data_IF_725930759902
#
_entry.id   IF_725930759902
#
_cell.length_a   1.000
_cell.length_b   1.000
_cell.length_c   1.000
_cell.angle_alpha   90.00
_cell.angle_beta   90.00
_cell.angle_gamma   90.00
#
_symmetry.space_group_name_H-M   'P 1'
#
loop_
_entity.id
_entity.type
_entity.pdbx_description
1 polymer ?
#
# COMPACT_ATOMS: atom_id res chain seq x y z
N UNK A 1 -4.87 -11.35 -0.59
CA UNK A 1 -4.12 -10.78 -0.03
C UNK A 1 -4.03 -10.02 0.95
N UNK A 2 -4.87 -8.59 1.22
CA UNK A 2 -5.48 -7.60 2.25
C UNK A 2 -6.39 -8.42 3.35
N UNK A 3 -7.65 -9.88 2.44
CA UNK A 3 -8.06 -10.40 3.85
C UNK A 3 -7.11 -11.28 4.39
N UNK A 4 -5.66 -11.51 3.82
CA UNK A 4 -5.09 -12.27 4.76
C UNK A 4 -4.53 -11.70 5.78
N UNK A 5 -3.82 -10.81 5.63
CA UNK A 5 -3.14 -9.33 6.15
C UNK A 5 -3.99 -8.88 7.53
N UNK A 6 -5.57 -9.28 7.09
CA UNK A 6 -6.98 -8.44 8.32
C UNK A 6 -6.44 -9.99 9.17
N UNK A 7 -6.35 -11.18 8.71
CA UNK A 7 -6.49 -12.14 9.20
C UNK A 7 -5.13 -12.53 10.15
N UNK A 8 -4.08 -12.12 9.26
CA UNK A 8 -2.66 -12.30 10.52
C UNK A 8 -1.87 -11.35 11.45
N UNK A 9 -3.03 -10.08 11.13
CA UNK A 9 -2.52 -8.77 12.44
C UNK A 9 -3.84 -8.98 13.33
N UNK A 10 -4.70 -9.10 13.24
CA UNK A 10 -6.48 -9.76 14.51
C UNK A 10 -6.38 -8.28 14.92
N UNK A 11 -5.78 -8.55 16.21
CA UNK A 11 -6.00 -7.85 17.13
C UNK A 11 -5.19 -6.69 17.36
N UNK A 12 -4.45 -6.31 16.44
CA UNK A 12 -3.39 -5.33 16.16
C UNK A 12 -3.66 -4.42 15.32
N UNK A 13 -4.70 -4.37 14.20
CA UNK A 13 -5.41 -3.42 13.72
C UNK A 13 -5.99 -2.87 14.04
N UNK A 14 -4.94 -1.53 14.65
CA UNK A 14 -5.86 -0.49 15.28
C UNK A 14 -5.46 1.03 14.11
N UNK A 15 -6.28 1.45 13.93
CA UNK A 15 -6.28 3.05 12.85
C UNK A 15 -5.85 4.13 13.29
N UNK A 16 -5.46 3.91 14.81
CA UNK A 16 -4.92 5.02 15.55
C UNK A 16 -3.53 3.92 16.09
N UNK A 17 -2.07 4.81 15.73
CA UNK A 17 -1.09 4.69 16.35
C UNK A 17 -1.01 4.75 17.73
N UNK A 18 -1.82 3.66 18.67
CA UNK A 18 -0.96 3.72 20.22
C UNK A 18 -0.40 2.66 20.43
N UNK A 19 0.65 3.13 20.67
CA UNK A 19 1.75 2.26 21.51
C UNK A 19 0.77 1.14 22.55
N UNK A 20 0.73 0.48 22.19
CA UNK A 20 0.44 -0.89 22.57
C UNK A 20 1.60 -1.41 23.46
N UNK A 21 1.64 -1.34 24.92
CA UNK A 21 3.02 -2.12 25.40
C UNK A 21 3.11 -3.56 25.30
N UNK A 22 2.98 -4.13 24.42
CA UNK A 22 3.25 -5.58 23.39
C UNK A 22 3.47 -5.58 22.36
N UNK A 23 3.75 -4.56 22.11
CA UNK A 23 4.11 -4.62 20.34
C UNK A 23 5.01 -5.75 20.38
N UNK A 24 4.97 -6.91 19.81
CA UNK A 24 5.95 -7.79 19.04
C UNK A 24 5.86 -7.82 17.68
N UNK A 25 7.36 -7.96 17.17
CA UNK A 25 7.68 -7.74 15.40
C UNK A 25 6.94 -9.04 15.17
N UNK A 26 6.11 -8.62 14.33
CA UNK A 26 5.15 -10.12 13.36
C UNK A 26 6.36 -9.86 12.01
N UNK A 27 7.07 -10.75 12.29
CA UNK A 27 8.05 -11.30 11.16
C UNK A 27 7.47 -12.80 10.73
N UNK A 28 6.29 -13.10 10.73
CA UNK A 28 5.94 -14.60 10.38
C UNK A 28 5.06 -14.33 8.53
N UNK A 29 4.47 -15.43 8.03
CA UNK A 29 3.73 -14.78 6.50
C UNK A 29 4.15 -14.22 5.76
N UNK A 30 3.32 -13.35 5.53
CA UNK A 30 3.11 -12.03 4.28
C UNK A 30 4.64 -11.09 4.59
N UNK A 31 4.68 -11.26 6.18
CA UNK A 31 6.06 -10.02 6.48
C UNK A 31 7.62 -10.43 6.60
N UNK A 32 7.11 -11.97 6.52
CA UNK A 32 8.46 -12.76 5.85
C UNK A 32 9.10 -12.26 4.45
N UNK A 33 8.07 -11.87 3.64
CA UNK A 33 8.49 -11.98 2.49
C UNK A 33 8.88 -10.40 2.07
N UNK A 34 8.09 -8.88 2.41
CA UNK A 34 8.12 -7.94 2.57
C UNK A 34 7.57 -7.37 3.32
N UNK A 35 8.17 -5.87 3.68
CA UNK A 35 7.87 -5.55 5.07
C UNK A 35 6.54 -4.67 5.19
N UNK A 36 6.21 -4.27 4.25
CA UNK A 36 4.83 -3.65 4.02
C UNK A 36 3.84 -4.31 2.66
N UNK A 37 3.50 -5.48 3.27
CA UNK A 37 2.23 -6.36 2.84
C UNK A 37 1.19 -5.62 2.19
N UNK A 38 0.29 -5.00 3.28
CA UNK A 38 -0.84 -4.27 3.25
C UNK A 38 -0.59 -2.82 1.69
N UNK A 39 0.34 -1.73 1.98
CA UNK A 39 0.51 -0.99 1.00
C UNK A 39 0.93 -1.75 -0.31
N UNK A 40 1.70 -2.79 -0.19
CA UNK A 40 1.64 -3.75 -1.70
C UNK A 40 0.30 -3.62 -2.42
N UNK A 41 -0.58 -4.06 -1.66
CA UNK A 41 -1.76 -4.57 -1.79
C UNK A 41 -2.80 -3.08 -2.39
N UNK A 42 -2.30 -2.27 -1.41
CA UNK A 42 -2.86 -0.76 -1.89
C UNK A 42 -2.12 -0.22 -3.09
N UNK A 43 -1.39 -0.46 -3.38
CA UNK A 43 -1.01 0.35 -4.54
C UNK A 43 -1.37 -0.89 -6.11
N UNK A 44 -1.14 -2.10 -5.95
CA UNK A 44 -2.13 -3.27 -6.52
C UNK A 44 -3.51 -2.63 -7.10
N UNK A 45 -4.15 -2.52 -5.83
CA UNK A 45 -5.16 -1.98 -5.90
C UNK A 45 -5.77 -0.58 -6.77
N UNK A 46 -4.73 0.43 -6.54
CA UNK A 46 -5.07 2.02 -7.34
C UNK A 46 -4.51 1.25 -9.29
N UNK A 47 -3.39 0.63 -8.83
CA UNK A 47 -3.15 0.33 -10.60
C UNK A 47 -4.54 -0.63 -11.33
N UNK A 48 -5.17 -1.31 -10.58
CA UNK A 48 -6.33 -2.17 -11.24
C UNK A 48 -7.21 -1.37 -11.07
N UNK A 49 -7.91 -0.56 -10.36
CA UNK A 49 -8.86 0.84 -10.42
C UNK A 49 -8.36 1.95 -11.64
N UNK A 50 -7.23 2.18 -11.68
CA UNK A 50 -6.86 3.06 -12.78
C UNK A 50 -7.03 2.22 -14.17
N UNK A 51 -6.79 1.12 -14.46
CA UNK A 51 -7.23 -0.04 -15.55
C UNK A 51 -8.64 -0.05 -15.94
N UNK A 52 -9.15 -0.41 -14.95
CA UNK A 52 -10.94 -0.63 -14.73
C UNK A 52 -11.40 0.47 -15.25
N UNK A 53 -10.80 1.46 -14.47
CA UNK A 53 -11.69 2.84 -15.18
C UNK A 53 -11.26 3.59 -16.76
N UNK A 54 -10.11 3.59 -17.40
CA UNK A 54 -10.07 3.37 -18.71
C UNK A 54 -10.31 2.39 -19.33
N UNK A 55 -10.27 1.17 -19.18
CA UNK A 55 -10.85 0.30 -20.11
C UNK A 55 -12.35 0.55 -21.08
N UNK A 56 -12.62 0.01 -22.08
CA UNK A 56 -13.55 0.33 -23.28
C UNK A 56 -14.78 0.01 -22.48
N UNK A 57 -15.15 -1.30 -21.33
CA UNK A 57 -16.49 -1.20 -20.81
C UNK A 57 -16.52 -0.91 -19.36
N UNK A 58 -15.86 -0.23 -18.70
CA UNK A 58 -15.66 0.95 -17.73
C UNK A 58 -16.69 1.87 -17.57
N UNK A 59 -17.03 1.45 -16.55
CA UNK A 59 -18.44 2.78 -15.93
C UNK A 59 -18.10 4.44 -16.80
N UNK A 60 -17.18 4.61 -16.40
CA UNK A 60 -16.76 5.72 -17.22
C UNK A 60 -17.25 5.73 -19.30
N UNK A 61 -16.48 4.18 -19.58
CA UNK A 61 -17.17 4.16 -20.60
C UNK A 61 -18.51 3.80 -20.93
N UNK A 62 -19.47 4.08 -20.25
CA UNK A 62 -20.75 3.59 -20.34
C UNK A 62 -21.69 5.09 -20.02
N UNK A 63 -20.96 6.12 -19.87
CA UNK A 63 -21.67 7.41 -19.80
C UNK A 63 -20.51 8.24 -20.38
N UNK A 64 -19.82 7.42 -21.28
CA UNK A 64 -19.64 8.41 -22.63
C UNK A 64 -18.58 9.26 -22.50
N UNK A 65 -17.77 9.08 -21.28
CA UNK A 65 -16.96 10.56 -20.91
C UNK A 65 -15.59 10.61 -22.12
N UNK A 66 -15.35 9.51 -22.83
CA UNK A 66 -14.49 9.14 -23.69
C UNK A 66 -14.93 10.17 -24.82
N UNK A 67 -16.19 10.23 -25.76
CA UNK A 67 -16.37 11.11 -26.33
C UNK A 67 -16.83 12.94 -26.32
N UNK A 68 -16.23 13.21 -25.41
CA UNK A 68 -16.22 14.67 -25.03
C UNK A 68 -14.83 15.13 -24.50
N UNK A 69 -14.05 15.71 -24.70
CA UNK A 69 -12.71 16.41 -24.75
C UNK A 69 -13.15 16.87 -23.16
N UNK A 70 -13.60 17.44 -22.77
CA UNK A 70 -13.86 17.82 -21.24
C UNK A 70 -13.99 16.70 -20.33
N UNK A 71 -14.68 15.46 -20.74
CA UNK A 71 -15.33 14.63 -19.75
C UNK A 71 -13.50 13.84 -19.55
N UNK A 72 -12.72 13.47 -20.88
CA UNK A 72 -11.61 12.95 -21.10
C UNK A 72 -10.48 13.76 -20.37
N UNK A 73 -10.19 15.20 -20.06
CA UNK A 73 -9.55 15.91 -19.23
C UNK A 73 -9.92 15.68 -17.63
N UNK A 74 -11.12 15.98 -17.44
CA UNK A 74 -11.63 15.39 -15.88
C UNK A 74 -10.89 14.30 -15.54
N UNK A 75 -11.47 13.01 -16.32
CA UNK A 75 -10.92 11.36 -16.20
C UNK A 75 -9.43 11.33 -15.81
N UNK A 76 -8.59 11.93 -16.61
CA UNK A 76 -7.11 11.98 -16.56
C UNK A 76 -7.01 12.77 -15.29
N UNK A 77 -7.47 13.82 -14.87
CA UNK A 77 -6.90 14.97 -14.22
C UNK A 77 -7.61 13.77 -12.65
N UNK A 78 -8.28 13.16 -12.64
CA UNK A 78 -8.93 12.51 -11.48
C UNK A 78 -7.72 11.09 -11.27
N UNK A 79 -7.52 10.66 -12.66
CA UNK A 79 -6.52 9.72 -12.63
C UNK A 79 -5.19 9.76 -12.10
N UNK A 80 -4.87 11.03 -12.36
CA UNK A 80 -3.15 11.92 -11.70
C UNK A 80 -3.43 12.11 -10.85
N UNK A 81 -4.85 13.08 -10.04
CA UNK A 81 -4.69 13.12 -8.35
C UNK A 81 -4.20 11.73 -7.53
N UNK A 82 -5.47 10.81 -8.31
CA UNK A 82 -5.02 9.61 -7.56
C UNK A 82 -3.82 8.69 -7.45
N UNK A 83 -2.93 9.30 -8.82
CA UNK A 83 -1.53 8.40 -8.58
C UNK A 83 -0.68 9.54 -7.70
N UNK A 84 -0.59 10.36 -7.76
CA UNK A 84 -0.02 11.55 -6.68
C UNK A 84 -0.18 10.84 -5.23
N UNK A 85 -0.96 10.14 -4.89
CA UNK A 85 -1.38 9.43 -3.65
C UNK A 85 -0.22 8.23 -3.30
N UNK A 86 0.66 7.66 -4.33
CA UNK A 86 1.79 6.80 -4.74
C UNK A 86 2.93 7.42 -3.95
N UNK A 87 3.15 8.12 -4.24
CA UNK A 87 4.54 8.48 -3.04
C UNK A 87 4.41 9.02 -1.73
N UNK A 88 2.82 9.42 -1.64
CA UNK A 88 2.98 9.44 -0.39
C UNK A 88 2.92 8.39 0.57
N UNK A 89 2.25 7.45 0.18
CA UNK A 89 2.27 6.07 1.02
C UNK A 89 3.67 5.48 0.63
N UNK A 90 4.91 5.72 0.20
CA UNK A 90 6.15 5.34 -0.30
C UNK A 90 6.86 6.34 1.08
N UNK A 91 6.65 7.70 1.36
CA UNK A 91 6.84 8.36 2.32
C UNK A 91 6.27 7.60 3.43
N UNK A 92 5.15 7.70 3.90
CA UNK A 92 4.66 6.37 4.86
C UNK A 92 5.52 5.37 5.36
N UNK A 93 5.49 4.76 4.69
CA UNK A 93 6.15 3.26 5.07
C UNK A 93 7.73 3.76 5.06
N UNK A 94 8.37 4.66 4.73
CA UNK A 94 9.60 5.30 5.38
C UNK A 94 9.54 5.58 7.04
N UNK A 95 8.74 6.40 7.27
CA UNK A 95 8.50 6.82 8.41
C UNK A 95 7.62 5.82 9.79
N UNK A 96 6.77 4.54 8.67
CA UNK A 96 6.53 3.78 9.84
C UNK A 96 8.00 2.53 10.16
N UNK A 97 9.23 2.36 8.97
CA UNK A 97 10.15 1.68 9.01
C UNK A 97 11.04 2.40 10.50
N UNK A 98 10.80 3.66 10.69
CA UNK A 98 11.96 4.06 11.35
C UNK A 98 11.48 4.43 12.22
N UNK A 99 9.94 4.35 12.95
CA UNK A 99 9.19 4.17 13.96
C UNK A 99 9.85 2.26 14.83
N UNK A 100 9.21 1.72 13.99
CA UNK A 100 9.70 0.58 14.19
C UNK A 100 10.97 0.06 14.02
N UNK A 101 12.41 0.71 13.74
CA UNK A 101 13.62 0.83 14.11
C UNK A 101 13.45 1.75 15.34
N UNK A 102 12.82 2.55 15.87
CA UNK A 102 13.26 3.33 16.89
C UNK A 102 12.55 2.20 18.15
N UNK A 103 11.50 1.54 18.45
CA UNK A 103 10.70 0.45 18.48
C UNK A 103 11.67 -0.78 19.25
N UNK A 104 12.17 -1.30 18.03
CA UNK A 104 12.39 -2.72 18.35
C UNK A 104 13.87 -2.84 17.63
N UNK A 105 14.64 -1.45 17.28
CA UNK A 105 16.37 -1.41 17.68
C UNK A 105 16.92 -2.70 16.74
N UNK A 106 17.82 -3.66 17.29
CA UNK A 106 18.48 -4.83 16.68
C UNK A 106 17.51 -5.87 16.25
N UNK A 107 16.34 -6.05 16.91
CA UNK A 107 15.24 -7.24 16.38
C UNK A 107 14.51 -6.74 14.67
N UNK A 108 14.62 -5.38 14.61
CA UNK A 108 13.93 -5.01 13.19
C UNK A 108 15.43 -5.03 12.40
N UNK A 109 16.58 -4.60 12.95
CA UNK A 109 17.53 -4.82 11.95
C UNK A 109 18.10 -5.91 11.83
N UNK A 110 17.72 -6.88 12.37
CA UNK A 110 17.99 -8.39 11.81
C UNK A 110 16.89 -8.98 10.85
N UNK A 111 16.07 -8.31 11.47
CA UNK A 111 14.38 -8.72 10.33
C UNK A 111 14.52 -8.02 8.69
N UNK A 112 14.88 -6.75 9.52
CA UNK A 112 15.17 -5.93 7.74
C UNK A 112 16.26 -6.33 6.73
N UNK A 113 17.54 -7.15 7.37
CA UNK A 113 18.02 -8.03 6.40
C UNK A 113 17.71 -9.50 5.96
N UNK A 114 16.87 -9.51 7.07
CA UNK A 114 15.80 -10.88 6.00
C UNK A 114 14.77 -11.31 5.47
N UNK A 115 14.64 -9.52 4.91
CA UNK A 115 13.29 -9.00 4.74
C UNK A 115 13.78 -7.68 3.83
N UNK A 116 14.47 -7.67 2.73
CA UNK A 116 15.32 -6.67 2.25
C UNK A 116 14.19 -5.91 1.69
N UNK A 117 13.12 -5.80 0.81
CA UNK A 117 11.94 -5.75 0.15
C UNK A 117 10.73 -5.06 0.66
N UNK A 118 10.84 -4.03 0.58
CA UNK A 118 10.06 -2.73 1.28
C UNK A 118 8.63 -2.82 0.84
N UNK A 119 8.28 -2.54 -0.40
CA UNK A 119 7.08 -2.34 -1.15
C UNK A 119 6.80 -3.32 -2.44
N UNK A 120 8.10 -3.87 -2.93
CA UNK A 120 7.76 -4.23 -4.11
C UNK A 120 8.79 -5.74 -4.12
N UNK A 121 8.78 -7.25 -3.97
CA UNK A 121 10.02 -8.06 -4.24
C UNK A 121 10.49 -7.55 -5.39
N UNK A 122 11.89 -7.77 -5.44
CA UNK A 122 13.01 -7.51 -6.31
C UNK A 122 12.66 -6.22 -6.87
N UNK A 123 12.29 -5.13 -6.11
CA UNK A 123 12.37 -3.64 -6.35
C UNK A 123 13.11 -2.91 -5.01
N UNK A 124 14.61 -2.66 -4.93
CA UNK A 124 15.17 -2.15 -4.11
C UNK A 124 15.12 -0.26 -3.38
#
# INVERSE_FOLDING_TARGET
>A
MRISAYRTLGRLFVGEVVPQKKHKLVTTGMYAYVRHPSYKGWGMLMLGHSVALTTPRSFLAAIDVWSSTLGTIVALMLVRLWMMFIPLLCVRTKREDEMLRQAFGTEWEEWAKRTPYGLVPYVW
#
